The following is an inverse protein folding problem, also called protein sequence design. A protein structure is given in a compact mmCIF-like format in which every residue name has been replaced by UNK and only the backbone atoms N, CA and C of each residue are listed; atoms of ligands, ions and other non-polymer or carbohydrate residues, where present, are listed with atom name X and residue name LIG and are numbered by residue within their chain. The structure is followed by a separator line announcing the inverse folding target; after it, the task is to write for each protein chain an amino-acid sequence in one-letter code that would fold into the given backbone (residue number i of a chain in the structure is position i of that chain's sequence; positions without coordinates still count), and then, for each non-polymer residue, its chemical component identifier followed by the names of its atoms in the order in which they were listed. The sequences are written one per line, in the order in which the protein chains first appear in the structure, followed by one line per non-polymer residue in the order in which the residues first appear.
data_IF_687862162739
#
_entry.id   IF_687862162739
#
_cell.length_a   1.000
_cell.length_b   1.000
_cell.length_c   1.000
_cell.angle_alpha   90.00
_cell.angle_beta   90.00
_cell.angle_gamma   90.00
#
_symmetry.space_group_name_H-M   'P 1'
#
loop_
_entity.id
_entity.type
_entity.pdbx_description
1 polymer ?
#
# COMPACT_ATOMS: atom_id res chain seq x y z
N UNK A 1 -9.19 12.43 4.73
CA UNK A 1 -9.73 11.14 4.22
C UNK A 1 -11.39 11.48 4.93
N UNK A 2 -11.38 12.32 6.55
CA UNK A 2 -12.52 12.07 7.06
C UNK A 2 -13.58 13.29 6.54
N UNK A 3 -12.72 14.06 5.43
CA UNK A 3 -13.44 15.14 4.73
C UNK A 3 -14.10 14.59 3.60
N UNK A 4 -12.84 13.69 3.15
CA UNK A 4 -13.72 13.21 1.24
C UNK A 4 -14.28 12.20 1.64
N UNK A 5 -14.91 11.53 2.93
CA UNK A 5 -16.16 10.65 3.41
C UNK A 5 -17.57 11.54 3.21
N UNK A 6 -17.68 12.96 3.24
CA UNK A 6 -18.86 13.21 3.12
C UNK A 6 -19.14 13.14 1.69
N UNK A 7 -18.76 12.96 0.41
CA UNK A 7 -19.04 13.45 -0.47
C UNK A 7 -18.65 12.19 -1.38
N UNK A 8 -18.28 10.92 -0.80
CA UNK A 8 -17.42 9.84 -1.88
C UNK A 8 -17.76 8.55 -0.65
N UNK A 9 -18.65 7.51 -1.16
CA UNK A 9 -18.45 6.44 -0.22
C UNK A 9 -17.18 5.66 -0.18
N UNK A 10 -16.56 6.02 0.43
CA UNK A 10 -15.12 5.63 0.89
C UNK A 10 -15.03 4.12 1.81
N UNK A 11 -14.87 2.95 0.59
CA UNK A 11 -14.95 2.04 1.71
C UNK A 11 -13.89 1.33 2.56
N UNK A 12 -12.60 1.63 1.76
CA UNK A 12 -11.56 1.22 2.75
C UNK A 12 -10.53 2.05 2.34
N UNK A 13 -9.12 2.42 3.27
CA UNK A 13 -8.08 2.94 3.03
C UNK A 13 -6.46 2.27 2.84
N UNK A 14 -6.00 2.25 1.84
CA UNK A 14 -5.01 2.23 1.92
C UNK A 14 -3.70 2.18 1.93
N UNK A 15 -2.62 2.01 2.68
CA UNK A 15 -1.16 2.48 3.42
C UNK A 15 -0.02 1.85 2.32
N UNK A 16 0.45 2.29 1.59
CA UNK A 16 1.69 1.50 1.00
C UNK A 16 3.00 1.31 1.90
N UNK A 17 2.61 1.36 3.17
CA UNK A 17 4.09 1.03 3.99
C UNK A 17 5.21 2.66 4.49
N UNK A 18 5.89 2.57 5.24
CA UNK A 18 6.84 3.39 5.37
C UNK A 18 6.05 4.26 6.70
N UNK A 19 5.52 3.83 7.62
CA UNK A 19 4.65 4.08 8.91
C UNK A 19 5.52 5.23 9.45
N UNK A 20 6.81 4.84 9.69
CA UNK A 20 7.92 5.82 10.06
C UNK A 20 9.20 5.63 9.80
N UNK A 21 9.85 6.75 10.38
CA UNK A 21 11.38 6.54 9.62
C UNK A 21 12.11 5.79 9.81
N UNK A 22 12.05 5.01 10.99
CA UNK A 22 12.70 4.62 12.20
C UNK A 22 12.33 3.17 12.94
N UNK A 23 11.92 2.32 12.90
CA UNK A 23 11.71 1.18 12.97
C UNK A 23 12.07 0.73 14.93
N UNK A 24 13.27 1.30 15.15
CA UNK A 24 13.97 0.82 16.62
C UNK A 24 14.89 1.78 16.91
N UNK A 25 15.15 2.88 16.50
CA UNK A 25 15.90 3.53 17.01
C UNK A 25 15.85 4.83 18.04
N UNK A 26 16.44 4.29 19.21
CA UNK A 26 16.24 4.76 20.51
C UNK A 26 16.82 6.28 21.09
N UNK A 27 17.27 6.43 19.82
CA UNK A 27 17.76 8.20 19.87
C UNK A 27 18.11 9.29 18.93
N UNK A 28 17.17 10.20 19.10
CA UNK A 28 17.07 10.59 17.29
C UNK A 28 18.94 10.98 16.88
N UNK A 29 18.56 11.42 15.73
CA UNK A 29 19.91 11.68 14.87
C UNK A 29 19.86 12.80 14.15
N UNK A 30 19.05 13.65 14.62
CA UNK A 30 18.25 14.67 13.73
C UNK A 30 18.77 14.84 12.25
N UNK A 31 19.16 13.36 11.83
CA UNK A 31 18.93 13.29 10.31
C UNK A 31 17.71 13.17 9.45
N UNK A 32 17.03 12.00 10.22
CA UNK A 32 16.09 11.37 10.23
C UNK A 32 14.83 11.67 10.65
N UNK A 33 15.20 12.73 11.46
CA UNK A 33 14.07 13.21 12.67
C UNK A 33 14.55 13.64 13.64
N UNK A 34 13.25 14.26 14.59
CA UNK A 34 14.17 14.53 15.88
C UNK A 34 13.39 13.76 16.97
N UNK A 35 12.71 12.60 16.52
CA UNK A 35 11.72 12.05 17.36
C UNK A 35 12.25 10.20 17.55
N UNK A 36 11.98 10.25 18.36
CA UNK A 36 12.48 7.90 18.95
C UNK A 36 11.36 7.53 17.87
N UNK A 37 12.14 6.71 17.45
CA UNK A 37 10.46 5.51 17.01
C UNK A 37 9.80 5.38 17.82
N UNK A 38 9.59 5.07 18.90
CA UNK A 38 8.22 4.64 19.95
C UNK A 38 7.28 5.95 19.74
N UNK A 39 7.63 6.94 19.44
CA UNK A 39 7.41 8.84 19.60
C UNK A 39 6.85 8.51 17.92
N UNK A 40 7.52 8.33 16.79
CA UNK A 40 7.11 8.07 15.40
C UNK A 40 5.91 6.79 15.53
N UNK A 41 6.16 6.11 16.05
CA UNK A 41 5.24 4.99 16.00
C UNK A 41 3.74 5.48 16.92
N UNK A 42 3.93 5.46 17.87
CA UNK A 42 2.93 6.70 18.30
C UNK A 42 2.23 7.84 17.52
N UNK A 43 2.63 8.48 17.00
CA UNK A 43 2.22 9.63 15.81
C UNK A 43 1.17 8.74 14.81
N UNK A 44 2.49 7.87 14.38
CA UNK A 44 1.19 7.09 13.31
C UNK A 44 0.21 6.10 13.64
N UNK A 45 0.26 5.87 14.67
CA UNK A 45 -0.87 5.23 15.34
C UNK A 45 -2.22 6.32 15.66
N UNK A 46 -1.83 7.31 15.91
CA UNK A 46 -2.25 8.25 17.00
C UNK A 46 -3.48 8.81 15.40
N UNK A 47 -2.51 8.91 14.16
CA UNK A 47 -3.54 9.34 13.01
C UNK A 47 -4.16 8.35 12.65
N UNK A 48 -4.06 7.08 12.24
CA UNK A 48 -4.91 5.82 12.16
C UNK A 48 -6.20 5.99 13.00
N UNK A 49 -5.91 6.30 14.17
CA UNK A 49 -7.44 6.37 15.17
C UNK A 49 -8.43 6.86 15.00
N UNK A 50 -8.48 7.85 14.01
CA UNK A 50 -9.27 8.78 13.62
C UNK A 50 -10.14 7.76 12.43
N UNK A 51 -9.39 6.79 11.85
CA UNK A 51 -10.02 5.75 10.79
C UNK A 51 -10.61 4.92 11.83
N UNK A 52 -9.83 4.08 13.06
CA UNK A 52 -10.52 3.20 13.93
C UNK A 52 -12.45 3.44 14.09
N UNK A 53 -13.12 2.17 13.73
CA UNK A 53 -14.28 1.99 14.07
C UNK A 53 -15.01 3.06 13.15
N UNK A 54 -14.62 3.52 12.12
CA UNK A 54 -14.57 4.43 11.03
C UNK A 54 -14.67 4.16 9.82
N UNK A 55 -13.53 3.62 9.35
CA UNK A 55 -13.38 3.06 8.05
C UNK A 55 -12.33 1.64 8.11
N UNK A 56 -12.25 0.69 7.40
CA UNK A 56 -11.41 -0.31 7.24
C UNK A 56 -10.25 0.40 6.66
N UNK A 57 -8.68 -0.30 6.91
CA UNK A 57 -7.72 0.84 6.68
C UNK A 57 -6.81 -0.87 6.40
N UNK A 58 -6.14 -0.94 5.38
CA UNK A 58 -4.90 -1.30 4.81
C UNK A 58 -3.72 -1.30 5.12
N UNK A 59 -2.85 -1.75 5.72
CA UNK A 59 -1.41 -1.84 5.68
C UNK A 59 -0.24 -2.78 5.48
N UNK A 60 0.56 -2.37 4.44
CA UNK A 60 2.09 -3.32 4.42
C UNK A 60 2.69 -2.75 5.12
N UNK A 61 4.21 -3.25 5.66
CA UNK A 61 4.98 -2.70 5.79
C UNK A 61 6.56 -2.13 4.66
N UNK A 62 6.70 -0.80 4.78
CA UNK A 62 8.13 -0.65 4.42
C UNK A 62 9.41 -0.98 4.67
N UNK A 63 10.32 -0.81 3.62
CA UNK A 63 11.49 -0.85 4.71
C UNK A 63 11.80 -0.28 5.84
N UNK A 64 11.47 1.45 6.01
CA UNK A 64 11.48 1.99 7.40
C UNK A 64 10.76 1.40 8.35
N UNK A 65 9.39 0.39 8.34
CA UNK A 65 9.18 -0.38 9.15
C UNK A 65 9.98 -1.23 9.78
N UNK A 66 11.51 -1.73 9.46
CA UNK A 66 11.62 -3.46 9.51
C UNK A 66 13.17 -2.88 10.02
N UNK A 67 13.64 -3.72 11.35
CA UNK A 67 15.27 -3.41 11.47
C UNK A 67 15.25 -2.79 12.57
N UNK A 68 16.59 -2.03 12.61
CA UNK A 68 16.54 -1.19 13.24
C UNK A 68 16.52 0.05 12.74
N UNK A 69 16.67 0.70 11.31
CA UNK A 69 16.07 2.10 10.15
C UNK A 69 15.93 1.71 9.17
N UNK A 70 16.28 0.38 8.57
CA UNK A 70 15.61 0.29 7.16
C UNK A 70 15.81 -1.26 6.91
N UNK A 71 15.02 -2.04 7.46
CA UNK A 71 14.97 -3.44 6.80
C UNK A 71 16.40 -4.36 6.96
N UNK A 72 17.27 -3.86 7.77
CA UNK A 72 18.53 -4.71 7.93
C UNK A 72 18.07 -5.95 9.06
N UNK A 73 16.60 -6.12 9.08
CA UNK A 73 16.22 -7.63 9.80
C UNK A 73 14.71 -7.35 10.02
N UNK A 74 14.06 -8.79 9.81
CA UNK A 74 12.68 -8.54 9.70
C UNK A 74 11.69 -8.64 11.06
N UNK A 75 12.78 -7.80 12.09
CA UNK A 75 11.97 -7.06 13.37
C UNK A 75 10.87 -5.77 12.73
N UNK A 76 9.73 -6.09 12.94
CA UNK A 76 8.81 -4.91 12.86
C UNK A 76 7.70 -4.41 13.87
N UNK A 77 7.62 -3.46 14.54
CA UNK A 77 6.15 -3.11 15.45
C UNK A 77 5.04 -2.87 15.05
N UNK A 78 4.84 -3.16 13.62
CA UNK A 78 3.38 -2.68 13.39
C UNK A 78 2.66 -3.64 14.06
N UNK A 79 2.59 -5.04 14.08
CA UNK A 79 2.40 -6.16 15.00
C UNK A 79 1.59 -5.42 16.43
N UNK A 80 2.45 -4.48 17.37
CA UNK A 80 2.63 -3.75 18.19
C UNK A 80 1.87 -2.75 18.51
N UNK A 81 1.55 -2.10 17.43
CA UNK A 81 0.70 -0.73 17.49
C UNK A 81 -0.48 -0.88 16.67
N UNK A 82 -0.44 -1.72 15.87
CA UNK A 82 -1.67 -1.87 14.53
C UNK A 82 -2.14 -3.68 14.95
N UNK A 83 -2.35 -4.28 16.36
CA UNK A 83 -3.02 -5.57 16.32
C UNK A 83 -4.04 -5.65 15.64
N UNK A 84 -4.35 -7.20 15.01
CA UNK A 84 -5.40 -7.25 14.18
C UNK A 84 -6.53 -7.10 15.30
N UNK A 85 -6.93 -7.06 16.39
CA UNK A 85 -8.11 -6.13 16.77
C UNK A 85 -8.25 -5.36 16.68
N UNK A 86 -7.75 -4.17 16.61
CA UNK A 86 -7.56 -2.80 16.90
C UNK A 86 -8.75 -2.42 16.05
N UNK A 87 -8.80 -2.73 14.94
CA UNK A 87 -10.37 -1.82 14.22
C UNK A 87 -11.56 -2.60 13.71
N UNK A 88 -12.51 -2.23 14.76
CA UNK A 88 -13.85 -3.78 14.65
C UNK A 88 -14.42 -3.76 13.75
N UNK A 89 -14.17 -2.99 12.40
CA UNK A 89 -14.27 -3.04 10.94
C UNK A 89 -13.64 -4.33 10.48
N UNK A 90 -12.71 -4.57 11.26
CA UNK A 90 -11.83 -6.21 10.23
C UNK A 90 -12.63 -6.86 10.57
N UNK A 91 -13.44 -7.19 11.37
CA UNK A 91 -14.51 -8.60 11.91
C UNK A 91 -15.43 -8.53 10.37
N UNK A 92 -15.71 -7.35 9.55
CA UNK A 92 -16.34 -7.74 8.23
C UNK A 92 -15.85 -7.94 7.39
N UNK A 93 -14.49 -7.58 7.26
CA UNK A 93 -13.84 -7.90 5.79
C UNK A 93 -12.33 -8.73 6.01
N UNK A 94 -11.67 -8.43 7.16
CA UNK A 94 -10.14 -9.74 7.36
C UNK A 94 -10.44 -10.78 7.30
N UNK A 95 -9.83 -11.40 6.51
CA UNK A 95 -10.60 -12.89 5.97
C UNK A 95 -9.32 -13.33 6.08
N UNK A 96 -8.37 -13.51 6.18
CA UNK A 96 -7.00 -14.40 6.82
C UNK A 96 -5.48 -13.53 6.99
N UNK A 97 -4.84 -13.66 8.07
CA UNK A 97 -3.83 -13.36 8.19
C UNK A 97 -2.65 -14.72 8.26
N UNK A 98 -1.49 -13.87 7.69
CA UNK A 98 -0.08 -14.99 7.71
C UNK A 98 0.95 -14.58 8.98
N UNK A 99 1.81 -15.52 10.06
CA UNK A 99 2.61 -14.89 10.64
C UNK A 99 3.68 -14.28 10.12
N UNK A 100 3.68 -13.13 10.90
CA UNK A 100 5.36 -12.53 10.35
C UNK A 100 6.65 -13.69 11.27
N UNK A 101 7.72 -13.34 10.35
CA UNK A 101 9.03 -13.90 10.52
C UNK A 101 8.98 -14.15 12.51
N UNK A 102 8.04 -14.39 13.13
CA UNK A 102 8.23 -14.33 14.69
C UNK A 102 7.21 -15.10 15.47
N UNK A 103 6.38 -15.71 14.15
CA UNK A 103 4.83 -16.07 14.81
C UNK A 103 3.95 -15.48 15.00
N UNK A 104 3.90 -14.04 15.33
CA UNK A 104 2.78 -13.10 15.59
C UNK A 104 1.78 -13.12 14.38
N UNK A 105 0.44 -13.07 14.52
CA UNK A 105 -0.28 -12.29 13.80
C UNK A 105 -0.28 -11.10 13.02
N UNK A 106 -0.15 -10.59 11.95
CA UNK A 106 0.17 -9.44 11.77
C UNK A 106 -0.69 -8.88 10.17
N UNK A 107 -0.86 -7.40 10.34
CA UNK A 107 -1.87 -6.68 9.19
C UNK A 107 -0.66 -6.85 8.06
N UNK A 108 0.95 -6.88 8.46
CA UNK A 108 1.89 -7.21 6.99
C UNK A 108 1.52 -8.00 6.56
N UNK A 109 1.09 -9.21 6.63
CA UNK A 109 0.39 -10.50 5.67
C UNK A 109 -1.18 -10.45 5.95
N UNK A 110 -1.80 -9.80 5.18
CA UNK A 110 -3.08 -9.93 5.49
C UNK A 110 -3.98 -10.23 4.23
N UNK A 111 -5.41 -10.36 4.37
CA UNK A 111 -6.43 -10.03 3.17
C UNK A 111 -7.77 -9.99 4.06
N UNK A 112 -8.51 -9.50 3.05
CA UNK A 112 -9.78 -8.58 2.98
C UNK A 112 -10.31 -8.73 1.68
N UNK A 113 -11.74 -8.87 2.51
CA UNK A 113 -12.66 -9.27 1.56
C UNK A 113 -13.25 -7.78 1.48
N UNK A 114 -14.08 -7.76 0.37
CA UNK A 114 -14.60 -6.61 0.25
C UNK A 114 -16.21 -7.39 -1.39
N UNK A 115 -17.62 -7.37 -0.55
CA UNK A 115 -18.39 -7.26 -1.83
C UNK A 115 -18.83 -5.80 -2.40
N UNK A 116 -19.11 -5.84 -3.70
CA UNK A 116 -20.08 -4.70 -3.95
C UNK A 116 -21.22 -5.40 -5.36
N UNK A 117 -22.27 -4.74 -5.39
CA UNK A 117 -23.66 -5.23 -6.38
C UNK A 117 -22.87 -5.79 -8.06
N UNK A 118 -22.24 -4.19 -8.41
CA UNK A 118 -21.75 -4.11 -9.81
C UNK A 118 -20.15 -5.34 -9.90
N UNK A 119 -19.33 -4.70 -8.95
CA UNK A 119 -17.78 -5.42 -8.92
C UNK A 119 -17.61 -6.64 -8.57
N UNK A 120 -18.84 -7.35 -7.87
CA UNK A 120 -18.41 -8.90 -7.06
C UNK A 120 -18.18 -8.55 -6.17
N UNK A 121 -17.32 -9.48 -5.80
CA UNK A 121 -16.24 -9.80 -4.83
C UNK A 121 -14.48 -9.35 -4.99
N UNK A 122 -13.84 -8.56 -4.18
CA UNK A 122 -12.88 -8.31 -4.24
C UNK A 122 -12.04 -8.92 -3.15
N UNK A 123 -11.04 -9.13 -3.41
CA UNK A 123 -10.06 -9.88 -2.05
C UNK A 123 -8.89 -9.10 -2.74
N UNK A 124 -8.22 -8.49 -1.41
CA UNK A 124 -6.89 -7.39 -0.99
C UNK A 124 -5.83 -8.12 -0.27
N UNK A 125 -4.51 -8.85 -0.57
CA UNK A 125 -3.90 -9.21 -0.38
C UNK A 125 -2.53 -8.51 0.08
N UNK A 126 -2.03 -8.05 1.29
CA UNK A 126 -1.09 -7.69 1.58
C UNK A 126 -0.04 -8.12 2.06
N UNK A 127 1.29 -7.92 1.18
CA UNK A 127 2.27 -8.75 1.33
C UNK A 127 3.12 -7.73 2.22
N UNK A 128 4.29 -8.45 3.68
CA UNK A 128 5.26 -7.54 4.03
C UNK A 128 6.29 -6.99 3.24
N UNK A 129 7.15 -6.32 3.60
CA UNK A 129 8.68 -5.51 2.81
C UNK A 129 9.06 -7.09 2.17
N UNK A 130 9.59 -6.79 0.76
CA UNK A 130 10.07 -8.03 0.77
C UNK A 130 10.11 -9.11 1.19
N UNK A 131 8.80 -9.69 0.54
CA UNK A 131 7.98 -10.94 1.27
C UNK A 131 8.68 -11.86 1.49
N UNK A 132 8.54 -13.42 2.10
CA UNK A 132 9.44 -14.39 2.57
C UNK A 132 8.25 -15.29 1.70
N UNK A 133 9.19 -16.37 1.11
CA UNK A 133 8.64 -17.99 0.06
C UNK A 133 7.59 -18.07 0.98
N UNK A 134 7.32 -18.53 2.16
CA UNK A 134 6.23 -18.47 3.03
C UNK A 134 4.73 -17.96 2.42
N UNK A 135 5.02 -16.28 2.65
CA UNK A 135 4.29 -15.22 2.12
C UNK A 135 3.41 -15.36 0.90
N UNK A 136 4.44 -15.79 0.30
CA UNK A 136 4.15 -15.87 -1.48
C UNK A 136 3.28 -16.82 -1.16
N UNK A 137 3.38 -17.96 -0.85
CA UNK A 137 2.87 -19.38 -1.00
C UNK A 137 1.31 -19.39 -0.46
N UNK A 138 1.24 -18.74 0.55
CA UNK A 138 0.27 -18.06 1.86
C UNK A 138 -0.44 -17.36 0.54
N UNK A 139 -0.29 -16.25 0.21
CA UNK A 139 -0.55 -15.37 -0.95
C UNK A 139 -1.47 -16.21 -1.85
N UNK A 140 -0.36 -16.80 -2.75
CA UNK A 140 -0.97 -17.62 -4.04
C UNK A 140 -1.99 -18.92 -4.17
N UNK A 141 -1.91 -19.65 -2.16
CA UNK A 141 -2.75 -20.54 -2.25
C UNK A 141 -4.20 -20.10 -1.85
N UNK A 142 -4.06 -18.92 -1.33
CA UNK A 142 -5.59 -18.09 -0.79
C UNK A 142 -6.59 -17.66 -2.46
N UNK A 143 -5.69 -17.11 -3.09
CA UNK A 143 -5.79 -16.31 -4.45
C UNK A 143 -6.43 -17.53 -5.29
N UNK A 144 -6.07 -18.37 -5.22
CA UNK A 144 -6.60 -20.21 -6.33
C UNK A 144 -7.67 -20.71 -5.42
N UNK A 145 -7.68 -20.43 -3.98
CA UNK A 145 -8.58 -21.82 -3.36
C UNK A 145 -10.35 -21.48 -3.88
N UNK A 146 -10.76 -22.92 -3.58
CA UNK A 146 -12.50 -22.46 -4.30
C UNK A 146 -13.21 -21.18 -3.47
N UNK A 147 -13.23 -20.83 -2.83
CA UNK A 147 -13.63 -19.64 -2.05
C UNK A 147 -13.18 -18.16 -2.52
N UNK A 148 -12.18 -18.31 -3.07
CA UNK A 148 -11.58 -17.20 -3.77
C UNK A 148 -11.12 -16.76 -5.27
N UNK A 149 -11.05 -18.24 -5.53
CA UNK A 149 -10.76 -18.38 -7.47
C UNK A 149 -12.00 -17.58 -8.46
N UNK A 150 -12.71 -16.89 -7.90
CA UNK A 150 -13.72 -15.91 -8.65
C UNK A 150 -13.56 -14.54 -8.61
N UNK A 151 -12.73 -13.91 -7.61
CA UNK A 151 -12.82 -12.80 -6.81
C UNK A 151 -11.88 -12.26 -7.63
N UNK A 152 -11.96 -10.58 -7.97
CA UNK A 152 -10.76 -10.11 -8.54
C UNK A 152 -9.72 -9.55 -7.32
N UNK A 153 -8.53 -10.11 -7.50
CA UNK A 153 -7.51 -10.08 -6.27
C UNK A 153 -6.42 -9.22 -6.99
N UNK A 154 -6.47 -7.93 -5.81
CA UNK A 154 -5.49 -6.84 -5.65
C UNK A 154 -4.39 -7.27 -4.73
N UNK A 155 -3.28 -6.73 -5.08
CA UNK A 155 -1.96 -7.13 -4.06
C UNK A 155 -1.68 -5.58 -4.14
N UNK A 156 -1.43 -5.51 -2.34
CA UNK A 156 -1.03 -4.52 -1.86
C UNK A 156 0.72 -4.45 -1.51
N UNK A 157 1.53 -4.05 -1.37
CA UNK A 157 2.98 -4.26 -0.95
C UNK A 157 3.80 -2.93 -1.60
N UNK A 158 5.07 -2.61 -0.30
CA UNK A 158 5.85 -1.71 -0.53
C UNK A 158 6.04 -1.39 -1.82
N UNK A 159 7.37 -1.96 -2.18
CA UNK A 159 7.86 -2.54 -3.14
C UNK A 159 7.95 -3.22 -3.69
N UNK A 160 8.03 -2.73 -5.47
CA UNK A 160 7.77 -3.74 -6.29
C UNK A 160 8.30 -2.61 -7.98
N UNK A 161 7.79 -1.54 -8.21
CA UNK A 161 7.77 -0.87 -9.78
C UNK A 161 8.64 0.71 -9.21
N UNK A 162 9.14 0.50 -10.79
CA UNK A 162 9.73 2.11 -10.39
C UNK A 162 9.00 3.38 -11.54
N UNK A 163 8.93 4.62 -11.53
CA UNK A 163 8.54 5.37 -12.52
C UNK A 163 8.34 4.98 -13.83
N UNK A 164 9.49 4.56 -13.81
CA UNK A 164 9.49 3.93 -15.53
C UNK A 164 9.11 3.02 -15.97
N UNK A 165 8.10 2.39 -15.20
CA UNK A 165 7.86 0.71 -15.42
C UNK A 165 8.33 -0.22 -15.20
N UNK A 166 9.67 -0.14 -14.83
CA UNK A 166 10.55 -1.46 -14.58
C UNK A 166 10.30 -2.15 -13.26
N UNK A 167 10.22 -3.40 -13.28
CA UNK A 167 10.32 -4.28 -11.98
C UNK A 167 11.33 -4.14 -11.13
N UNK A 168 11.52 -3.78 -9.82
CA UNK A 168 12.56 -4.06 -8.96
C UNK A 168 13.08 -5.25 -8.58
N UNK A 169 14.22 -5.71 -8.89
CA UNK A 169 14.41 -7.04 -9.46
C UNK A 169 15.18 -7.02 -7.95
N UNK A 170 16.25 -6.29 -7.24
CA UNK A 170 16.92 -6.32 -5.67
C UNK A 170 17.03 -5.24 -5.55
N UNK A 171 16.97 -5.07 -4.20
CA UNK A 171 17.48 -3.90 -3.75
C UNK A 171 18.53 -4.49 -2.08
N UNK A 172 19.29 -3.20 -2.01
CA UNK A 172 20.50 -3.68 -0.89
C UNK A 172 20.01 -3.54 0.61
N UNK A 173 18.87 -4.30 0.98
CA UNK A 173 18.68 -4.22 2.39
C UNK A 173 19.39 -5.55 2.99
N UNK A 174 19.47 -5.30 4.11
CA UNK A 174 20.15 -6.79 4.82
C UNK A 174 18.61 -7.46 5.13
N UNK A 175 17.70 -7.36 5.30
CA UNK A 175 16.47 -8.26 4.90
C UNK A 175 16.83 -9.75 4.45
N UNK A 176 16.52 -10.89 5.51
CA UNK A 176 16.46 -12.09 4.16
C UNK A 176 16.09 -13.05 5.11
N UNK A 177 15.33 -13.87 4.41
CA UNK A 177 14.86 -14.38 3.23
C UNK A 177 14.77 -12.83 2.61
N UNK A 178 14.23 -12.42 1.32
CA UNK A 178 13.93 -11.56 0.45
C UNK A 178 13.39 -11.52 -1.17
N UNK A 179 11.99 -11.24 -1.49
CA UNK A 179 11.72 -11.34 -2.90
C UNK A 179 11.19 -10.01 -2.92
N UNK A 180 11.71 -9.64 -4.66
CA UNK A 180 11.22 -8.47 -4.90
C UNK A 180 10.98 -8.70 -5.98
N UNK A 181 10.29 -7.44 -6.90
CA UNK A 181 9.16 -7.38 -7.79
C UNK A 181 8.95 -8.50 -8.68
N UNK A 182 10.42 -8.90 -9.75
CA UNK A 182 10.51 -10.17 -10.30
C UNK A 182 9.79 -11.06 -9.50
N UNK A 183 10.27 -11.97 -8.38
CA UNK A 183 10.26 -13.18 -7.74
C UNK A 183 8.78 -12.81 -7.65
N UNK A 184 8.13 -11.91 -7.06
CA UNK A 184 6.88 -11.44 -7.13
C UNK A 184 5.78 -12.25 -7.88
N UNK A 185 6.56 -10.91 -9.30
CA UNK A 185 5.64 -11.50 -10.54
C UNK A 185 5.63 -13.06 -10.61
N UNK A 186 6.60 -13.67 -10.64
CA UNK A 186 6.55 -14.90 -10.90
C UNK A 186 5.91 -15.62 -10.10
N UNK A 187 6.08 -15.87 -8.92
CA UNK A 187 5.72 -17.05 -7.99
C UNK A 187 4.20 -16.59 -7.80
N UNK A 188 4.00 -15.47 -7.38
CA UNK A 188 2.41 -14.84 -7.01
C UNK A 188 1.64 -14.01 -8.49
N UNK A 189 1.79 -13.22 -8.83
CA UNK A 189 0.88 -12.72 -9.89
C UNK A 189 0.97 -13.46 -11.01
N UNK A 190 1.62 -13.58 -12.19
CA UNK A 190 1.91 -14.45 -13.11
C UNK A 190 1.02 -15.79 -12.93
N UNK A 191 1.17 -16.55 -11.92
CA UNK A 191 0.24 -17.82 -12.11
C UNK A 191 -0.89 -17.92 -11.40
N UNK A 192 -1.69 -16.82 -10.90
CA UNK A 192 -2.81 -16.30 -10.34
C UNK A 192 -3.68 -16.08 -11.55
N UNK A 193 -4.61 -16.28 -12.01
CA UNK A 193 -5.64 -16.25 -12.89
C UNK A 193 -6.88 -15.25 -12.74
N UNK A 194 -6.77 -14.89 -11.14
CA UNK A 194 -7.73 -13.83 -10.96
C UNK A 194 -6.80 -12.94 -10.26
N UNK A 195 -5.67 -12.03 -10.20
CA UNK A 195 -4.77 -11.27 -9.81
C UNK A 195 -5.06 -10.16 -11.15
N UNK A 196 -5.63 -9.05 -10.77
CA UNK A 196 -5.87 -7.84 -11.52
C UNK A 196 -5.00 -6.69 -11.30
N UNK A 197 -4.91 -6.58 -10.05
CA UNK A 197 -4.11 -4.96 -9.72
C UNK A 197 -3.00 -5.49 -8.45
N UNK A 198 -1.52 -4.72 -8.92
CA UNK A 198 -0.61 -4.65 -7.78
C UNK A 198 -0.85 -3.18 -7.60
N UNK A 199 -0.49 -2.74 -6.41
CA UNK A 199 -0.43 -1.51 -5.89
C UNK A 199 0.85 -1.37 -4.91
N UNK A 200 1.70 -0.13 -5.20
CA UNK A 200 2.91 -0.61 -3.97
C UNK A 200 3.60 1.42 -4.12
N UNK A 201 4.61 1.46 -3.34
CA UNK A 201 5.18 2.68 -3.07
C UNK A 201 6.53 2.43 -3.24
N UNK A 202 7.35 3.20 -2.25
CA UNK A 202 8.16 2.85 -1.77
C UNK A 202 9.19 3.84 -2.99
N UNK A 203 9.60 3.99 -4.10
CA UNK A 203 10.29 4.67 -5.03
C UNK A 203 10.00 5.97 -4.80
N UNK A 204 10.96 6.77 -5.19
CA UNK A 204 10.54 8.39 -5.42
C UNK A 204 11.65 8.91 -5.72
N UNK A 205 11.45 10.10 -5.82
CA UNK A 205 12.59 11.32 -6.45
C UNK A 205 12.35 13.01 -5.83
N UNK A 206 13.20 13.55 -5.94
CA UNK A 206 13.18 14.82 -5.47
C UNK A 206 13.16 16.27 -7.05
N UNK A 207 13.35 15.16 -8.23
CA UNK A 207 13.83 15.73 -9.25
C UNK A 207 12.00 15.80 -10.01
N UNK A 208 10.67 15.93 -9.43
CA UNK A 208 9.89 15.95 -9.72
C UNK A 208 8.74 14.44 -9.74
N UNK A 209 7.10 15.78 -9.59
CA UNK A 209 6.35 14.37 -9.08
C UNK A 209 6.13 13.39 -10.24
N UNK A 210 6.48 13.09 -11.56
CA UNK A 210 6.64 12.30 -13.11
C UNK A 210 6.87 11.08 -12.17
N UNK A 211 8.33 11.14 -11.21
CA UNK A 211 9.26 9.96 -10.93
C UNK A 211 8.99 9.89 -9.48
N UNK A 212 7.89 9.75 -8.80
CA UNK A 212 7.24 9.54 -7.74
C UNK A 212 5.62 8.48 -8.11
N UNK A 213 5.29 8.61 -8.91
CA UNK A 213 4.36 7.80 -9.98
C UNK A 213 4.98 6.66 -11.18
N UNK A 214 4.52 5.40 -10.91
CA UNK A 214 4.33 4.67 -12.30
C UNK A 214 3.36 3.82 -12.70
N UNK A 215 3.54 3.35 -13.88
CA UNK A 215 2.49 2.52 -14.33
C UNK A 215 2.72 1.24 -15.17
N UNK A 216 2.42 0.24 -14.64
CA UNK A 216 2.62 -1.11 -16.29
C UNK A 216 1.45 -1.87 -15.99
N UNK A 217 1.43 -2.08 -16.73
CA UNK A 217 0.40 -3.40 -17.26
C UNK A 217 0.87 -4.81 -17.96
N UNK A 218 0.64 -6.05 -17.31
CA UNK A 218 1.40 -7.38 -18.44
C UNK A 218 0.08 -8.20 -18.06
N UNK A 219 0.47 -9.24 -18.66
CA UNK A 219 -0.74 -10.50 -18.65
C UNK A 219 -0.25 -11.95 -18.12
N UNK A 220 -1.24 -12.06 -16.82
CA UNK A 220 -0.96 -13.30 -16.26
C UNK A 220 -0.83 -14.75 -17.57
N UNK A 221 -0.92 -15.50 -16.10
CA UNK A 221 -1.22 -17.20 -17.28
C UNK A 221 -2.56 -17.50 -18.16
N UNK A 222 -3.94 -16.75 -17.67
CA UNK A 222 -4.67 -16.61 -18.24
C UNK A 222 -5.05 -15.61 -19.33
N UNK A 223 -3.93 -15.15 -19.98
CA UNK A 223 -4.13 -13.83 -20.75
C UNK A 223 -4.77 -12.48 -20.09
N UNK A 224 -4.82 -12.39 -19.04
CA UNK A 224 -6.22 -11.14 -18.17
C UNK A 224 -5.09 -10.25 -17.92
N UNK A 225 -5.33 -8.82 -18.02
CA UNK A 225 -4.33 -8.08 -18.24
C UNK A 225 -4.28 -7.98 -15.92
N UNK A 226 -3.12 -7.72 -15.63
CA UNK A 226 -2.66 -7.19 -14.38
C UNK A 226 -2.57 -5.52 -14.43
N UNK A 227 -2.99 -5.00 -13.66
CA UNK A 227 -2.08 -3.68 -13.68
C UNK A 227 -1.34 -3.30 -12.17
N UNK A 228 -0.46 -2.83 -12.74
CA UNK A 228 0.71 -2.93 -11.60
C UNK A 228 0.93 -0.93 -11.52
N UNK A 229 0.42 -0.25 -10.20
CA UNK A 229 0.55 1.09 -9.95
C UNK A 229 1.41 1.23 -8.82
N UNK A 230 2.73 2.31 -9.16
CA UNK A 230 3.56 2.99 -7.86
C UNK A 230 3.01 4.37 -7.80
N UNK A 231 3.13 4.93 -6.43
CA UNK A 231 2.78 6.02 -5.73
C UNK A 231 3.32 6.62 -4.85
N UNK A 232 4.67 7.18 -4.62
CA UNK A 232 4.99 7.80 -3.59
C UNK A 232 4.77 9.79 -3.67
N UNK A 233 4.51 10.19 -2.63
CA UNK A 233 4.84 11.61 -2.93
C UNK A 233 5.58 12.20 -2.22
N UNK A 234 5.92 11.15 -1.16
CA UNK A 234 7.16 11.59 0.17
C UNK A 234 8.20 12.67 -0.31
N UNK A 235 8.80 13.18 -1.34
CA UNK A 235 9.30 14.40 -1.77
C UNK A 235 9.04 15.67 -1.99
N UNK A 236 7.76 15.67 -1.93
CA UNK A 236 6.87 17.11 -2.82
C UNK A 236 7.15 17.54 -1.21
N UNK A 237 6.66 18.82 -1.33
CA UNK A 237 6.44 19.90 -0.03
C UNK A 237 7.96 20.19 0.73
N UNK A 238 8.89 19.91 -0.01
CA UNK A 238 10.36 20.45 0.07
C UNK A 238 11.36 19.21 0.09
N UNK A 239 11.32 18.45 -0.69
CA UNK A 239 12.18 17.20 -0.82
C UNK A 239 12.17 16.06 0.43
N UNK A 240 13.46 15.37 0.64
CA UNK A 240 13.17 14.05 1.57
C UNK A 240 13.38 15.04 3.29
N UNK A 241 13.37 16.03 3.40
CA UNK A 241 13.86 16.60 4.54
C UNK A 241 12.21 17.97 4.73
N UNK A 242 11.47 17.56 3.77
CA UNK A 242 10.30 18.49 3.88
C UNK A 242 8.75 17.95 4.65
N UNK A 243 7.74 18.22 4.16
CA UNK A 243 6.70 18.58 5.16
C UNK A 243 5.47 16.96 4.62
N UNK A 244 6.70 15.75 4.37
CA UNK A 244 5.76 14.56 4.24
C UNK A 244 5.28 14.50 2.81
N UNK A 245 5.25 14.87 1.50
CA UNK A 245 4.64 15.01 0.66
C UNK A 245 3.04 15.96 -0.14
N UNK A 246 2.90 17.06 1.04
CA UNK A 246 2.05 18.06 1.03
C UNK A 246 0.45 17.44 0.93
N UNK A 247 0.35 16.42 1.94
CA UNK A 247 -0.32 15.38 1.65
C UNK A 247 -1.11 14.90 0.47
N UNK A 248 -0.39 14.35 -0.28
CA UNK A 248 -1.04 14.03 -2.00
C UNK A 248 -1.18 12.49 -1.30
N UNK A 249 -2.52 12.14 -2.20
CA UNK A 249 -3.21 10.80 -2.11
C UNK A 249 -3.87 10.39 -3.18
N UNK A 250 -3.83 9.01 -3.85
CA UNK A 250 -5.03 8.69 -4.61
C UNK A 250 -5.90 8.05 -4.49
N UNK A 251 -7.08 8.53 -5.28
CA UNK A 251 -8.42 8.00 -4.94
C UNK A 251 -8.52 7.19 -6.23
N UNK A 252 -9.01 6.01 -5.42
CA UNK A 252 -9.40 5.21 -6.72
C UNK A 252 -10.85 4.65 -6.76
N UNK A 253 -11.48 5.43 -7.70
CA UNK A 253 -12.96 5.32 -7.82
C UNK A 253 -13.71 4.19 -8.49
N UNK A 254 -14.27 3.48 -8.18
CA UNK A 254 -14.99 2.34 -8.58
C UNK A 254 -16.45 2.37 -9.16
N UNK A 255 -16.28 2.82 -10.86
CA UNK A 255 -17.50 2.57 -11.45
C UNK A 255 -18.62 1.88 -11.65
N UNK A 256 -19.53 2.50 -11.54
CA UNK A 256 -20.90 1.03 -11.85
C UNK A 256 -20.94 0.40 -12.77
N UNK A 257 -20.29 0.76 -13.97
CA UNK A 257 -19.94 -0.50 -14.85
C UNK A 257 -19.61 -1.69 -14.22
N UNK A 258 -18.63 -2.09 -13.26
CA UNK A 258 -18.14 -2.78 -12.95
C UNK A 258 -16.43 -3.56 -13.43
N UNK A 259 -15.93 -2.59 -14.23
CA UNK A 259 -15.02 -2.33 -14.85
C UNK A 259 -13.75 -1.34 -14.28
N UNK A 260 -14.53 -0.35 -14.59
CA UNK A 260 -13.60 0.92 -14.60
C UNK A 260 -13.49 1.14 -13.39
N UNK A 261 -11.93 1.88 -12.77
CA UNK A 261 -11.36 2.28 -11.89
C UNK A 261 -10.85 3.97 -12.35
N UNK A 262 -11.61 5.00 -11.76
CA UNK A 262 -10.64 5.52 -12.08
C UNK A 262 -9.98 6.21 -11.34
N UNK A 263 -8.42 6.51 -11.30
CA UNK A 263 -7.36 6.97 -10.72
C UNK A 263 -7.37 8.52 -10.36
N UNK A 264 -7.37 8.84 -9.23
CA UNK A 264 -7.26 10.66 -9.49
C UNK A 264 -6.39 11.10 -8.41
N UNK A 265 -5.22 12.01 -8.47
CA UNK A 265 -4.85 12.73 -7.50
C UNK A 265 -5.45 13.82 -6.71
N UNK A 266 -5.47 13.76 -5.15
CA UNK A 266 -5.96 14.76 -4.53
C UNK A 266 -4.87 15.65 -3.15
N UNK A 267 -4.63 15.98 -3.23
CA UNK A 267 -4.49 17.11 -2.12
C UNK A 267 -5.07 17.26 -0.37
N UNK A 268 -5.76 16.61 0.17
CA UNK A 268 -6.16 17.07 1.58
C UNK A 268 -5.83 18.76 2.22
N UNK A 269 -4.47 18.11 2.24
CA UNK A 269 -3.86 19.29 3.06
C UNK A 269 -4.13 20.79 1.90
N UNK A 270 -3.36 21.19 0.78
CA UNK A 270 -4.17 22.30 -0.31
C UNK A 270 -5.63 22.29 0.10
N UNK A 271 -6.66 21.45 -0.13
CA UNK A 271 -8.31 21.26 0.24
C UNK A 271 -8.88 21.74 1.18
N UNK A 272 -8.02 22.61 2.10
CA UNK A 272 -8.66 23.25 3.53
C UNK A 272 -8.32 24.23 3.91
N UNK A 273 -8.00 25.01 2.48
CA UNK A 273 -7.37 26.37 3.22
C UNK A 273 -7.74 26.97 1.55
N UNK A 274 -9.00 28.15 1.51
CA UNK A 274 -9.33 28.72 0.47
C UNK A 274 -8.06 29.55 -0.34
N UNK A 275 -6.83 30.03 -0.17
CA UNK A 275 -6.42 30.25 -0.91
C UNK A 275 -4.88 29.02 -1.80
N UNK A 276 -5.29 27.76 -1.04
CA UNK A 276 -4.53 26.70 -1.45
C UNK A 276 -5.44 25.55 -2.48
N UNK A 277 -6.94 25.75 -2.08
CA UNK A 277 -7.89 25.11 -2.68
C UNK A 277 -7.53 24.64 -3.88
N UNK A 278 -7.45 25.54 -4.84
CA UNK A 278 -7.37 25.33 -6.36
C UNK A 278 -5.92 24.55 -6.88
N UNK A 279 -5.20 24.19 -6.08
CA UNK A 279 -3.90 23.45 -6.40
C UNK A 279 -4.41 21.65 -5.52
N UNK A 280 -5.30 21.61 -4.80
CA UNK A 280 -5.76 20.34 -4.58
C UNK A 280 -6.04 19.06 -5.24
N UNK A 281 -6.10 19.29 -6.76
CA UNK A 281 -6.14 18.28 -7.85
C UNK A 281 -5.31 18.45 -8.59
N UNK A 282 -3.99 16.71 -8.63
CA UNK A 282 -3.70 17.35 -10.08
C UNK A 282 -4.21 16.35 -11.21
N UNK A 283 -4.04 16.93 -12.33
CA UNK A 283 -4.64 16.84 -13.60
C UNK A 283 -3.75 16.12 -14.79
N UNK A 284 -2.34 15.88 -14.64
CA UNK A 284 -1.48 15.30 -15.36
C UNK A 284 -1.93 13.88 -15.75
N UNK A 285 -1.72 13.35 -16.69
CA UNK A 285 -2.20 12.06 -17.60
C UNK A 285 -1.51 11.09 -16.73
N UNK A 286 -0.46 11.09 -15.53
CA UNK A 286 0.03 9.96 -14.72
C UNK A 286 -0.96 10.64 -13.36
N UNK A 287 -1.48 11.60 -13.34
CA UNK A 287 -2.38 11.77 -12.25
C UNK A 287 -3.33 11.19 -12.04
N UNK A 288 -4.21 11.07 -13.64
CA UNK A 288 -5.50 11.20 -13.90
C UNK A 288 -5.95 10.25 -14.64
N UNK A 289 -6.26 8.92 -14.93
CA UNK A 289 -6.60 7.95 -15.81
C UNK A 289 -7.71 6.83 -14.95
N UNK A 290 -7.89 6.24 -16.70
CA UNK A 290 -8.46 4.96 -16.03
C UNK A 290 -8.45 3.91 -16.35
N UNK A 291 -8.21 2.74 -15.68
CA UNK A 291 -7.77 1.57 -15.44
C UNK A 291 -9.35 0.72 -15.86
N UNK A 292 -9.04 -0.42 -16.58
CA UNK A 292 -10.30 -0.90 -17.28
C UNK A 292 -9.46 -2.47 -16.69
N UNK A 293 -10.67 -2.89 -15.98
CA UNK A 293 -10.37 -4.05 -15.83
C UNK A 293 -11.19 -5.25 -16.85
N UNK A 294 -10.67 -6.42 -17.46
CA UNK A 294 -11.46 -7.33 -18.38
C UNK A 294 -11.62 -8.75 -17.85
#
# INVERSE_FOLDING_TARGET
VASVKKNLAVKAVLCTGDLVEQNECLVPDNVNGNQTSEEQWKAASRAFERLDHRLPYIICGGNHDYGYKRAENRLCNISKYFPVTRNLLWKDCLVSVCNNAFGVPTLENAAYEFTNKNWGNILVIVLEFAPRDEVLEWAKSLAISERFENHKVFVLTHSYLRWDGSIIEKESYGVSPANYGKVIWEKLLYPCKNIRMLICGHYCSTEGFVYNVGQRCDKNIAGKNVFQMMFNAQTEGGGWHGNGGDGWLRIMEFMPDGKTIKIKTFSPFFAISPTTEKYAWRTEEFDQFDIVLD
#
